data_IF_746112579431
#
_entry.id   IF_746112579431
#
_cell.length_a   1.000
_cell.length_b   1.000
_cell.length_c   1.000
_cell.angle_alpha   90.00
_cell.angle_beta   90.00
_cell.angle_gamma   90.00
#
_symmetry.space_group_name_H-M   'P 1'
#
loop_
_entity.id
_entity.type
_entity.pdbx_description
1 polymer ?
#
# COMPACT_ATOMS: atom_id res chain seq x y z
N UNK A 1 5.42 1.88 33.45
CA UNK A 1 5.99 1.42 32.23
C UNK A 1 4.82 0.83 31.46
N UNK A 2 5.43 0.93 30.20
CA UNK A 2 4.83 0.72 28.96
C UNK A 2 5.41 -0.52 27.74
N UNK A 3 4.93 -1.56 27.33
CA UNK A 3 5.48 -2.72 26.53
C UNK A 3 4.82 -2.26 25.22
N UNK A 4 5.22 -2.14 23.94
CA UNK A 4 4.92 -2.10 22.72
C UNK A 4 4.87 -3.11 22.44
N UNK A 5 4.28 -4.44 21.44
CA UNK A 5 4.29 -5.88 21.01
C UNK A 5 4.37 -5.60 19.60
N UNK A 6 4.78 -5.59 18.56
CA UNK A 6 4.40 -6.40 17.12
C UNK A 6 4.56 -7.92 17.09
N UNK A 7 3.04 -8.34 16.21
CA UNK A 7 2.34 -9.55 15.87
C UNK A 7 3.74 -10.04 14.62
N UNK A 8 4.05 -8.76 13.85
CA UNK A 8 4.95 -8.83 12.76
C UNK A 8 6.21 -8.48 12.76
N UNK A 9 7.42 -8.96 11.89
CA UNK A 9 8.52 -8.34 12.06
C UNK A 9 8.71 -7.05 11.84
N UNK A 10 9.39 -5.98 12.64
CA UNK A 10 9.44 -4.76 12.45
C UNK A 10 10.43 -4.32 10.81
N UNK A 11 10.50 -4.72 10.28
CA UNK A 11 10.98 -4.62 8.89
C UNK A 11 10.62 -5.14 8.07
N UNK A 12 9.23 -5.16 7.73
CA UNK A 12 8.08 -5.56 6.95
C UNK A 12 7.76 -4.41 6.19
N UNK A 13 8.01 -2.75 7.22
CA UNK A 13 7.03 -1.56 6.50
C UNK A 13 6.16 -1.66 6.86
N UNK A 14 5.02 -2.20 7.84
CA UNK A 14 3.63 -2.16 8.06
C UNK A 14 3.45 -0.86 8.48
N UNK A 15 4.09 -0.03 8.78
CA UNK A 15 3.59 1.03 9.46
C UNK A 15 3.53 1.06 11.06
N UNK A 16 4.71 0.35 11.21
CA UNK A 16 4.76 0.39 13.05
C UNK A 16 5.11 1.34 13.93
N UNK A 17 5.77 2.80 13.41
CA UNK A 17 6.38 3.78 13.68
C UNK A 17 4.77 4.76 13.89
N UNK A 18 3.72 4.75 12.97
CA UNK A 18 2.54 5.59 13.23
C UNK A 18 1.55 4.69 13.60
N UNK A 19 1.18 3.38 14.12
CA UNK A 19 0.80 2.59 14.99
C UNK A 19 1.46 2.65 16.49
N UNK A 20 2.35 3.34 16.40
CA UNK A 20 2.73 3.32 17.77
C UNK A 20 2.72 5.21 18.32
N UNK A 21 2.80 5.99 17.39
CA UNK A 21 2.22 7.22 16.69
C UNK A 21 0.97 7.41 17.40
N UNK A 22 -0.30 6.41 17.03
CA UNK A 22 -1.60 6.32 16.94
C UNK A 22 -1.81 6.19 18.45
N UNK A 23 -1.19 4.84 19.27
CA UNK A 23 -1.10 4.12 20.53
C UNK A 23 -1.01 5.49 21.13
N UNK A 24 0.04 6.52 21.07
CA UNK A 24 0.72 7.21 22.41
C UNK A 24 -0.51 8.24 22.24
N UNK A 25 -0.88 8.56 20.88
CA UNK A 25 -1.92 9.65 21.00
C UNK A 25 -3.15 9.46 21.46
N UNK A 26 -3.45 8.03 21.27
CA UNK A 26 -4.85 7.51 22.10
C UNK A 26 -4.53 7.67 23.89
N UNK A 27 -3.49 6.90 24.05
CA UNK A 27 -2.79 7.02 25.64
C UNK A 27 -3.08 8.72 26.15
N UNK A 28 -2.87 9.30 25.42
CA UNK A 28 -2.74 10.79 26.17
C UNK A 28 -3.72 11.68 25.90
N UNK A 29 -4.75 11.24 24.95
CA UNK A 29 -6.10 11.45 24.75
C UNK A 29 -5.43 13.14 23.25
N UNK A 30 -4.87 12.55 22.84
CA UNK A 30 -3.98 13.42 21.56
C UNK A 30 -4.74 13.54 20.37
N UNK A 31 -4.35 14.21 19.39
CA UNK A 31 -5.07 13.85 17.84
C UNK A 31 -3.47 13.57 17.37
N UNK A 32 -3.40 12.03 16.65
CA UNK A 32 -2.65 11.53 16.01
C UNK A 32 -2.12 12.36 15.22
N UNK A 33 -2.51 12.73 14.16
CA UNK A 33 -2.23 13.53 13.29
C UNK A 33 -0.97 14.52 13.69
N UNK A 34 -2.07 15.54 14.71
CA UNK A 34 -1.15 16.55 14.85
C UNK A 34 0.62 15.96 15.77
N UNK A 35 0.32 15.00 16.40
CA UNK A 35 1.50 13.96 16.41
C UNK A 35 1.98 13.61 15.64
N UNK A 36 2.41 13.30 14.78
CA UNK A 36 2.78 13.23 13.62
C UNK A 36 3.62 14.05 12.81
N UNK A 37 2.77 15.03 12.97
CA UNK A 37 3.19 16.20 12.03
C UNK A 37 4.72 16.46 12.78
N UNK A 38 4.28 16.92 14.40
CA UNK A 38 5.40 17.14 14.90
C UNK A 38 6.73 16.22 15.05
N UNK A 39 6.63 15.01 15.04
CA UNK A 39 7.57 13.68 15.31
C UNK A 39 8.12 13.38 13.61
N UNK A 40 7.45 12.73 12.56
CA UNK A 40 7.97 12.11 11.62
C UNK A 40 7.60 12.60 10.13
N UNK A 41 6.43 13.53 10.65
CA UNK A 41 5.69 14.29 9.02
C UNK A 41 4.87 12.71 8.59
N UNK A 42 4.92 13.64 7.18
CA UNK A 42 4.04 12.65 6.19
C UNK A 42 2.56 13.22 5.97
N UNK A 43 2.02 12.09 4.81
CA UNK A 43 0.54 12.78 4.53
C UNK A 43 -0.61 12.41 5.84
N UNK A 44 -0.28 10.93 6.61
CA UNK A 44 -0.97 10.87 7.84
C UNK A 44 -2.43 9.30 7.51
N UNK A 45 -1.71 9.04 5.64
CA UNK A 45 -2.37 7.84 5.42
C UNK A 45 -2.35 6.48 6.66
N UNK A 46 -1.16 6.50 6.71
CA UNK A 46 -0.71 4.98 7.99
C UNK A 46 -1.36 5.40 9.34
N UNK A 47 -1.60 7.04 9.78
CA UNK A 47 -2.21 7.08 10.93
C UNK A 47 -4.08 6.56 10.41
N UNK A 48 -4.59 7.45 9.58
CA UNK A 48 -5.92 6.89 9.37
C UNK A 48 -5.91 5.12 9.35
N UNK A 49 -4.80 4.52 8.67
CA UNK A 49 -5.18 3.02 8.54
C UNK A 49 -5.07 2.62 10.12
N UNK A 50 -4.37 2.62 10.63
CA UNK A 50 -4.33 2.08 12.16
C UNK A 50 -5.37 2.59 13.18
N UNK A 51 -6.40 3.59 12.72
CA UNK A 51 -7.21 3.93 13.13
C UNK A 51 -8.98 2.80 12.49
N UNK A 52 -8.37 2.21 12.07
CA UNK A 52 -9.87 1.65 11.23
C UNK A 52 -9.27 0.02 11.01
N UNK A 53 -10.06 -1.04 11.02
CA UNK A 53 -10.10 -2.26 11.28
C UNK A 53 -10.71 -2.75 9.38
N UNK A 54 -11.38 -2.04 8.17
CA UNK A 54 -11.46 -1.75 7.07
C UNK A 54 -10.62 -1.15 6.42
N UNK A 55 -10.88 -1.21 4.81
CA UNK A 55 -10.12 -0.44 4.11
C UNK A 55 -11.03 0.47 4.11
N UNK A 56 -9.93 1.26 3.82
CA UNK A 56 -9.91 2.87 3.87
C UNK A 56 -10.33 3.63 2.20
N UNK A 57 -10.62 4.88 2.05
CA UNK A 57 -10.34 5.11 0.94
C UNK A 57 -9.82 6.75 2.01
N UNK A 58 -8.41 7.12 1.24
CA UNK A 58 -7.64 8.34 2.19
C UNK A 58 -7.48 9.17 1.41
N UNK A 59 -7.95 10.61 1.38
CA UNK A 59 -7.48 12.45 0.71
C UNK A 59 -7.10 13.30 1.26
N UNK A 60 -6.51 14.05 0.70
CA UNK A 60 -6.36 15.23 1.74
C UNK A 60 -7.16 16.91 0.90
N UNK A 61 -7.81 17.31 1.84
CA UNK A 61 -8.34 18.08 1.35
C UNK A 61 -8.37 19.38 2.23
N UNK A 62 -7.14 20.31 1.52
CA UNK A 62 -6.92 21.53 1.84
C UNK A 62 -5.89 21.26 3.09
N UNK A 63 -5.11 19.69 3.10
CA UNK A 63 -4.11 19.59 3.94
C UNK A 63 -5.00 18.91 5.19
N UNK A 64 -6.23 18.76 5.38
CA UNK A 64 -7.15 17.74 6.23
C UNK A 64 -7.48 16.18 5.91
N UNK A 65 -6.83 15.47 6.66
CA UNK A 65 -7.24 13.99 6.41
C UNK A 65 -9.12 13.94 6.03
N UNK A 66 -9.10 13.53 4.90
CA UNK A 66 -10.82 12.71 4.73
C UNK A 66 -10.83 11.03 4.52
N UNK A 67 -11.13 10.32 5.59
CA UNK A 67 -11.22 9.21 5.58
C UNK A 67 -12.74 8.67 5.57
N UNK A 68 -12.47 7.39 4.33
CA UNK A 68 -14.50 7.03 4.13
C UNK A 68 -13.88 5.46 4.21
N UNK A 69 -14.28 4.77 4.68
CA UNK A 69 -14.18 3.22 5.21
C UNK A 69 -15.16 2.73 3.95
N UNK A 70 -14.56 1.26 3.84
CA UNK A 70 -14.83 0.88 2.39
C UNK A 70 -14.98 -0.66 2.71
N UNK A 71 -15.19 -1.31 1.35
CA UNK A 71 -14.90 -2.74 1.68
C UNK A 71 -14.33 -3.45 -0.15
N UNK A 72 -13.03 -4.10 0.64
CA UNK A 72 -12.33 -4.60 -0.40
C UNK A 72 -12.60 -6.27 -0.16
N UNK A 73 -13.36 -7.03 -1.13
CA UNK A 73 -13.23 -8.48 -0.70
C UNK A 73 -13.86 -9.10 -2.21
N UNK A 74 -12.81 -9.17 -3.11
CA UNK A 74 -13.00 -9.31 -4.41
C UNK A 74 -12.59 -11.17 -4.26
N UNK A 75 -14.29 -11.66 -5.25
CA UNK A 75 -13.85 -13.20 -5.54
C UNK A 75 -12.65 -13.88 -6.03
N UNK A 76 -11.54 -13.06 -6.62
CA UNK A 76 -10.29 -13.40 -6.84
C UNK A 76 -9.57 -13.53 -5.74
N UNK A 77 -9.87 -13.09 -4.48
CA UNK A 77 -8.75 -12.56 -3.74
C UNK A 77 -7.49 -13.83 -3.06
N UNK A 78 -8.16 -15.21 -3.20
CA UNK A 78 -6.84 -16.25 -3.41
C UNK A 78 -6.53 -15.99 -4.41
N UNK A 79 -6.26 -15.78 -5.28
CA UNK A 79 -5.44 -15.47 -6.09
C UNK A 79 -4.80 -13.94 -5.84
N UNK A 80 -4.57 -13.43 -5.11
CA UNK A 80 -3.96 -12.17 -4.44
C UNK A 80 -2.98 -12.72 -3.56
N UNK A 81 -1.74 -12.46 -3.73
CA UNK A 81 -0.07 -12.80 -2.74
C UNK A 81 0.64 -11.39 -2.45
N UNK A 82 0.85 -11.48 -1.46
CA UNK A 82 2.12 -10.47 -1.18
C UNK A 82 3.06 -11.17 -1.06
N UNK A 83 4.44 -10.36 -1.05
CA UNK A 83 5.38 -10.69 -1.17
C UNK A 83 6.76 -9.83 -0.42
N UNK A 84 7.08 -10.15 0.35
CA UNK A 84 8.12 -9.08 0.91
C UNK A 84 9.62 -8.99 -0.35
N UNK A 85 10.04 -7.87 -0.14
CA UNK A 85 11.06 -8.30 -1.32
C UNK A 85 12.48 -7.89 -0.83
N UNK A 86 12.75 -8.24 0.97
CA UNK A 86 13.94 -8.26 1.56
C UNK A 86 14.52 -7.20 1.52
N UNK A 87 13.95 -5.94 1.50
CA UNK A 87 14.71 -4.94 1.07
C UNK A 87 13.64 -3.77 1.71
N UNK A 88 14.31 -2.98 2.80
CA UNK A 88 13.83 -1.74 3.33
C UNK A 88 13.94 -0.37 1.44
N UNK A 89 12.72 0.52 1.37
CA UNK A 89 12.65 1.18 0.85
C UNK A 89 13.00 2.21 1.14
N UNK A 90 13.75 3.61 0.61
CA UNK A 90 14.24 4.65 1.08
C UNK A 90 13.06 5.39 -0.16
N UNK A 91 12.19 6.01 -0.17
CA UNK A 91 11.33 6.44 -0.99
C UNK A 91 11.51 8.51 -0.62
N UNK A 92 12.67 8.72 -0.65
CA UNK A 92 13.03 10.42 -0.30
C UNK A 92 13.01 10.84 -1.81
N UNK A 93 13.97 10.02 -2.69
CA UNK A 93 14.00 10.50 -4.17
C UNK A 93 12.48 10.31 -4.90
N UNK A 94 12.16 9.02 -4.83
CA UNK A 94 10.58 9.45 -5.23
C UNK A 94 9.79 10.50 -4.88
N UNK A 95 9.94 10.75 -3.48
CA UNK A 95 8.81 12.03 -2.99
C UNK A 95 9.40 13.37 -3.20
N UNK A 96 10.86 13.49 -3.52
CA UNK A 96 11.25 14.44 -4.10
C UNK A 96 10.91 15.04 -5.52
N UNK A 97 11.33 13.75 -5.99
CA UNK A 97 10.77 13.75 -7.81
C UNK A 97 9.17 13.97 -8.17
N UNK A 98 8.50 13.56 -6.83
CA UNK A 98 6.96 14.04 -6.55
C UNK A 98 6.81 15.52 -6.41
N UNK A 99 7.33 16.29 -5.48
CA UNK A 99 7.47 16.97 -5.06
C UNK A 99 8.00 18.52 -5.90
N UNK A 100 8.68 18.14 -6.57
CA UNK A 100 9.13 19.13 -7.52
C UNK A 100 8.86 19.30 -9.10
N UNK A 101 7.08 18.47 -9.40
CA UNK A 101 6.31 18.86 -9.61
C UNK A 101 5.12 20.01 -10.16
N UNK A 102 4.77 20.75 -10.85
CA UNK A 102 3.45 21.62 -10.66
C UNK A 102 2.11 20.91 -10.50
N UNK A 103 1.74 21.79 -9.73
CA UNK A 103 0.15 21.45 -9.24
C UNK A 103 -0.57 20.85 -10.53
N UNK A 104 -0.16 21.47 -12.02
CA UNK A 104 -1.13 21.47 -12.94
C UNK A 104 -0.34 20.62 -13.77
N UNK A 105 0.66 19.64 -13.81
CA UNK A 105 1.13 18.27 -13.83
C UNK A 105 0.57 17.70 -13.32
N UNK A 106 0.80 17.58 -11.53
CA UNK A 106 0.04 16.60 -11.17
C UNK A 106 -1.58 16.31 -11.11
N UNK A 107 -1.97 17.13 -11.55
CA UNK A 107 -3.41 17.53 -11.45
C UNK A 107 -4.43 16.14 -12.37
N UNK A 108 -4.16 16.24 -13.48
CA UNK A 108 -4.69 15.01 -14.21
C UNK A 108 -4.18 13.61 -14.01
N UNK A 109 -2.93 13.64 -13.81
CA UNK A 109 -2.59 12.25 -12.99
C UNK A 109 -3.32 11.75 -11.90
N UNK A 110 -3.56 12.91 -10.79
CA UNK A 110 -4.39 12.93 -9.50
C UNK A 110 -6.16 11.94 -9.85
N UNK A 111 -6.58 12.97 -11.04
CA UNK A 111 -7.69 12.53 -10.81
C UNK A 111 -8.20 10.93 -12.31
N UNK A 112 -7.31 10.56 -12.80
CA UNK A 112 -6.81 9.33 -13.52
C UNK A 112 -6.52 8.47 -12.26
N UNK A 113 -5.85 8.46 -10.98
CA UNK A 113 -5.07 7.67 -9.99
C UNK A 113 -6.97 7.53 -9.22
N UNK A 114 -7.22 8.67 -8.71
CA UNK A 114 -8.82 8.70 -7.93
C UNK A 114 -9.03 7.47 -8.92
N UNK A 115 -9.94 7.77 -10.46
CA UNK A 115 -10.73 7.25 -11.21
C UNK A 115 -10.22 5.27 -11.37
N UNK A 116 -8.92 5.44 -11.54
CA UNK A 116 -8.79 4.01 -11.02
C UNK A 116 -9.05 3.16 -9.91
N UNK A 117 -8.81 3.96 -8.76
CA UNK A 117 -8.97 3.56 -7.70
C UNK A 117 -10.66 2.94 -7.05
N UNK A 118 -11.28 3.99 -7.57
CA UNK A 118 -13.00 3.16 -7.60
C UNK A 118 -13.09 2.39 -8.91
N UNK A 119 -12.95 1.84 -9.99
CA UNK A 119 -12.71 0.33 -10.51
C UNK A 119 -12.19 -0.29 -10.02
N UNK A 120 -10.93 -0.01 -9.50
CA UNK A 120 -10.53 -1.45 -8.46
C UNK A 120 -11.09 -1.87 -7.69
N UNK A 121 -11.93 -0.47 -7.17
CA UNK A 121 -13.20 -1.54 -5.87
C UNK A 121 -14.13 -2.09 -6.59
N UNK A 122 -14.77 -1.45 -7.54
CA UNK A 122 -15.64 -2.09 -8.39
C UNK A 122 -15.22 -3.52 -8.92
N UNK A 123 -14.19 -3.68 -9.12
CA UNK A 123 -13.71 -4.69 -10.18
C UNK A 123 -14.13 -5.77 -9.68
N UNK A 124 -14.47 -7.28 -10.34
CA UNK A 124 -15.13 -8.48 -9.92
C UNK A 124 -14.23 -9.52 -10.96
N UNK A 125 -13.75 -9.28 -11.96
CA UNK A 125 -12.53 -10.22 -13.44
C UNK A 125 -10.98 -9.94 -12.58
N UNK A 126 -10.42 -11.02 -12.50
CA UNK A 126 -8.56 -11.08 -12.28
C UNK A 126 -8.39 -10.17 -13.14
N UNK A 127 -8.63 -10.48 -14.49
CA UNK A 127 -8.11 -10.10 -15.76
C UNK A 127 -8.02 -8.08 -15.50
N UNK A 128 -9.38 -7.62 -15.46
CA UNK A 128 -9.22 -6.40 -15.42
C UNK A 128 -9.12 -5.96 -13.80
N UNK A 129 -8.64 -6.60 -13.28
CA UNK A 129 -7.52 -5.80 -12.27
C UNK A 129 -6.72 -5.79 -12.36
N UNK A 130 -5.66 -6.71 -13.05
CA UNK A 130 -4.43 -6.95 -13.55
C UNK A 130 -4.28 -5.77 -14.50
N UNK A 131 -4.99 -5.72 -15.60
CA UNK A 131 -4.98 -4.42 -16.47
C UNK A 131 -5.19 -2.96 -15.44
N UNK A 132 -6.09 -2.80 -14.63
CA UNK A 132 -6.12 -1.83 -13.66
C UNK A 132 -4.84 -1.31 -13.27
N UNK A 133 -3.90 -2.33 -12.16
CA UNK A 133 -2.72 -2.59 -11.65
C UNK A 133 -1.53 -1.98 -12.59
N UNK A 134 -1.69 -2.55 -13.75
CA UNK A 134 -0.67 -1.95 -14.89
C UNK A 134 -0.72 -0.73 -15.47
N UNK A 135 -1.88 -0.46 -15.75
CA UNK A 135 -2.68 1.34 -15.65
C UNK A 135 -2.00 1.68 -14.44
N UNK A 136 -2.15 1.54 -13.69
CA UNK A 136 -1.76 2.22 -12.03
C UNK A 136 -0.20 2.26 -12.18
N UNK A 137 0.47 1.65 -12.14
CA UNK A 137 2.25 1.16 -11.93
C UNK A 137 2.86 1.72 -13.16
N UNK A 138 2.06 2.02 -14.14
CA UNK A 138 3.09 2.74 -15.64
C UNK A 138 2.70 4.30 -14.97
N UNK A 139 1.15 4.63 -14.27
CA UNK A 139 1.02 6.02 -14.23
C UNK A 139 2.37 6.77 -13.03
N UNK A 140 2.32 5.97 -11.51
CA UNK A 140 3.00 6.57 -11.00
C UNK A 140 4.49 6.09 -11.39
N UNK A 141 5.05 4.86 -12.03
CA UNK A 141 6.69 5.25 -12.48
C UNK A 141 6.68 6.16 -13.08
N UNK A 142 5.83 7.05 -13.92
CA UNK A 142 6.77 8.53 -14.81
C UNK A 142 6.32 9.31 -13.86
N UNK A 143 5.53 9.42 -13.02
CA UNK A 143 5.13 10.76 -12.04
C UNK A 143 6.38 10.59 -10.75
N UNK A 144 7.27 9.39 -10.26
CA UNK A 144 8.05 9.55 -9.61
C UNK A 144 9.56 9.17 -10.62
N UNK A 145 9.30 9.10 -11.69
CA UNK A 145 10.39 8.47 -12.23
C UNK A 145 11.45 7.28 -11.59
N UNK A 146 10.19 6.31 -11.56
CA UNK A 146 11.31 5.05 -11.03
C UNK A 146 10.51 3.70 -11.34
N UNK A 147 11.51 2.94 -12.02
CA UNK A 147 11.12 2.16 -12.58
C UNK A 147 10.16 0.88 -11.68
N UNK A 148 9.02 0.47 -12.90
CA UNK A 148 8.06 -0.81 -12.41
C UNK A 148 9.08 -1.83 -11.72
N UNK A 149 8.44 -2.48 -10.45
CA UNK A 149 8.95 -3.48 -9.92
C UNK A 149 8.75 -4.69 -10.88
N UNK A 150 7.96 -5.35 -11.19
CA UNK A 150 8.07 -5.76 -12.47
C UNK A 150 9.00 -6.14 -13.37
N UNK A 151 9.37 -4.74 -14.62
CA UNK A 151 10.42 -4.77 -15.41
C UNK A 151 11.41 -4.71 -14.85
N UNK A 152 11.94 -3.94 -13.73
CA UNK A 152 13.43 -3.84 -13.35
C UNK A 152 13.71 -5.08 -12.40
N UNK A 153 12.72 -6.09 -11.65
CA UNK A 153 13.22 -7.04 -10.74
C UNK A 153 12.76 -8.62 -11.04
N UNK A 154 12.02 -8.96 -11.52
CA UNK A 154 10.96 -10.05 -12.17
C UNK A 154 10.02 -9.39 -13.86
N UNK A 155 11.32 -9.29 -14.87
CA UNK A 155 10.72 -9.68 -16.27
C UNK A 155 10.40 -10.50 -16.56
N UNK A 156 10.58 -11.12 -16.43
CA UNK A 156 9.79 -12.53 -16.67
C UNK A 156 8.49 -13.55 -15.98
N UNK A 157 8.10 -12.54 -14.53
CA UNK A 157 6.90 -12.69 -14.36
C UNK A 157 6.15 -12.93 -15.14
N UNK A 158 4.42 -13.62 -15.00
CA UNK A 158 3.57 -14.02 -16.12
C UNK A 158 2.25 -13.19 -15.90
N UNK A 159 2.57 -12.91 -14.75
CA UNK A 159 1.11 -11.66 -14.37
C UNK A 159 1.30 -10.85 -13.69
N UNK A 160 0.24 -10.26 -13.21
CA UNK A 160 0.33 -8.40 -12.85
C UNK A 160 1.19 -8.57 -11.25
N UNK A 161 2.19 -7.24 -11.00
CA UNK A 161 3.14 -6.80 -9.97
C UNK A 161 2.37 -5.69 -9.74
N UNK A 162 2.07 -5.16 -8.78
CA UNK A 162 1.50 -3.74 -7.76
C UNK A 162 2.78 -3.62 -6.68
N UNK A 163 3.43 -2.82 -6.91
CA UNK A 163 4.03 -1.69 -5.71
C UNK A 163 3.46 -1.44 -4.88
N UNK A 164 4.01 -1.66 -2.84
CA UNK A 164 3.03 -1.66 -2.16
C UNK A 164 4.06 0.00 -1.50
N UNK A 165 3.71 0.45 -0.44
CA UNK A 165 4.08 1.88 0.44
C UNK A 165 5.26 2.56 -0.31
N UNK A 166 6.79 2.62 0.03
CA UNK A 166 7.69 3.21 -0.42
C UNK A 166 8.01 2.88 -2.05
N UNK A 167 7.05 2.00 -2.56
CA UNK A 167 7.21 2.21 -4.29
C UNK A 167 8.90 1.23 -4.50
N UNK A 168 8.99 0.01 -4.33
CA UNK A 168 10.09 -0.58 -5.11
C UNK A 168 10.63 -1.18 -3.85
N UNK A 169 10.49 -1.93 -2.50
CA UNK A 169 10.91 -1.73 -0.81
C UNK A 169 9.67 -2.22 -0.69
N UNK A 170 10.06 -2.82 0.53
CA UNK A 170 8.96 -3.76 1.37
C UNK A 170 8.56 -4.65 1.13
N UNK A 171 6.88 -4.50 0.59
CA UNK A 171 6.10 -5.44 -0.06
C UNK A 171 5.85 -4.82 -1.71
N UNK A 172 5.59 -6.11 -2.03
CA UNK A 172 4.43 -6.26 -3.79
C UNK A 172 3.26 -7.02 -3.37
N UNK A 173 2.24 -6.52 -4.13
CA UNK A 173 0.91 -7.36 -4.12
C UNK A 173 0.98 -7.93 -5.62
N UNK A 174 1.39 -9.34 -5.69
CA UNK A 174 0.99 -9.94 -6.81
C UNK A 174 0.30 -11.15 -7.35
N UNK A 175 -0.37 -11.18 -8.18
CA UNK A 175 -1.33 -12.43 -8.83
C UNK A 175 -0.88 -13.52 -9.43
N UNK A 176 -1.49 -14.37 -9.54
CA UNK A 176 -1.20 -15.96 -9.44
C UNK A 176 -1.67 -16.91 -8.55
N UNK A 177 -1.40 -18.18 -8.91
CA UNK A 177 -1.54 -19.48 -8.17
C UNK A 177 -0.64 -19.69 -7.17
N UNK A 178 -0.41 -21.15 -7.60
CA UNK A 178 0.83 -21.54 -6.37
C UNK A 178 2.17 -21.95 -7.69
N UNK A 179 2.07 -21.72 -8.21
CA UNK A 179 3.02 -21.14 -9.22
C UNK A 179 3.50 -20.20 -9.21
N UNK A 180 2.81 -19.24 -9.11
CA UNK A 180 3.59 -17.80 -9.58
C UNK A 180 3.69 -17.22 -7.45
N UNK A 181 3.61 -18.18 -6.93
CA UNK A 181 4.01 -18.16 -5.69
C UNK A 181 5.40 -19.20 -5.36
N UNK A 182 5.67 -20.24 -5.92
CA UNK A 182 6.79 -20.89 -5.92
C UNK A 182 7.98 -20.30 -7.16
N UNK A 183 7.40 -19.28 -7.67
CA UNK A 183 8.29 -18.35 -8.69
C UNK A 183 9.01 -17.62 -7.87
N UNK A 184 8.06 -17.09 -6.76
CA UNK A 184 9.19 -15.84 -6.13
C UNK A 184 10.17 -16.64 -4.86
N UNK A 185 9.63 -18.06 -4.27
CA UNK A 185 10.41 -18.64 -3.54
C UNK A 185 11.52 -19.42 -4.04
N UNK A 186 11.39 -19.79 -5.21
CA UNK A 186 12.46 -19.84 -5.99
C UNK A 186 13.67 -19.04 -6.46
N UNK A 187 12.78 -17.43 -5.79
CA UNK A 187 13.76 -16.45 -6.38
C UNK A 187 14.69 -16.04 -5.18
N UNK A 188 14.39 -16.64 -3.72
CA UNK A 188 14.82 -16.39 -2.27
C UNK A 188 13.89 -15.65 -1.63
N UNK A 189 13.05 -15.33 -1.80
CA UNK A 189 11.75 -14.63 -1.52
C UNK A 189 10.86 -15.68 -0.26
N UNK A 190 11.11 -15.64 0.90
CA UNK A 190 10.84 -16.70 1.52
C UNK A 190 9.68 -16.18 2.35
N UNK A 191 9.32 -15.13 1.98
CA UNK A 191 7.94 -14.16 2.94
C UNK A 191 7.00 -14.43 1.40
N UNK A 192 6.12 -14.92 1.70
CA UNK A 192 4.71 -15.02 0.74
C UNK A 192 3.65 -15.29 1.38
N UNK A 193 2.57 -14.38 1.74
CA UNK A 193 1.56 -14.78 2.32
C UNK A 193 0.44 -14.09 1.29
N UNK A 194 -0.54 -15.13 1.75
CA UNK A 194 -1.67 -15.13 0.78
C UNK A 194 -2.35 -13.89 1.07
N UNK A 195 -3.56 -13.37 0.23
CA UNK A 195 -4.56 -12.18 0.51
C UNK A 195 -5.41 -12.10 2.49
N UNK A 196 -5.81 -13.44 2.63
CA UNK A 196 -6.21 -13.41 3.83
C UNK A 196 -5.54 -13.62 5.15
N UNK A 197 -3.96 -13.67 4.64
CA UNK A 197 -2.86 -14.25 5.97
C UNK A 197 -2.39 -12.68 6.08
N UNK A 198 -2.42 -11.52 5.16
CA UNK A 198 -2.08 -10.16 5.36
C UNK A 198 -2.96 -9.11 5.95
N UNK A 199 -4.27 -9.68 5.02
CA UNK A 199 -5.88 -8.76 4.94
C UNK A 199 -6.95 -9.14 5.86
N UNK A 200 -7.29 -8.37 7.06
CA UNK A 200 -8.18 -8.61 8.25
C UNK A 200 -9.56 -8.73 7.18
N UNK A 201 -9.96 -10.14 7.58
CA UNK A 201 -11.21 -10.69 7.51
C UNK A 201 -12.05 -9.59 7.79
N UNK A 202 -13.16 -8.97 6.67
CA UNK A 202 -14.18 -7.88 6.92
C UNK A 202 -15.15 -9.10 8.21
N UNK A 203 -15.21 -8.69 9.44
CA UNK A 203 -16.24 -9.33 10.38
C UNK A 203 -17.54 -8.72 9.68
N UNK A 204 -18.14 -9.77 8.88
CA UNK A 204 -19.86 -9.45 8.77
C UNK A 204 -20.36 -9.44 9.92
N UNK A 205 -20.59 -8.22 10.56
CA UNK A 205 -21.08 -8.08 11.83
C UNK A 205 -22.77 -8.78 11.99
N UNK A 206 -23.17 -9.73 12.62
CA UNK A 206 -24.10 -10.00 12.89
C UNK A 206 -24.94 -9.17 13.94
#
# INVERSE_FOLDING_TARGET
>A
DITAELNFSRNWGLGSSSTLINNIAQWFEMDAYWLLKKTFGGSGYDIAAAQHDLPILYSLEEGKPTVLTTTFDPDFKDQLFFVHLNRKQNSRESIEHYRAQSPEQLQPAIEKITGLTHQILACRELEEFELLLEIHETLISQLIKTPKVKSSRFPDYPRSIKSLGGWGGDFILATGGEAERAYFRGKGYGTVLGFSEMVLGQSTGI
#
